data_IF_753969260247
#
_entry.id   IF_753969260247
#
_cell.length_a   1.000
_cell.length_b   1.000
_cell.length_c   1.000
_cell.angle_alpha   90.00
_cell.angle_beta   90.00
_cell.angle_gamma   90.00
#
_symmetry.space_group_name_H-M   'P 1'
#
loop_
_entity.id
_entity.type
_entity.pdbx_description
1 polymer ?
#
# COMPACT_ATOMS: atom_id res chain seq x y z
N UNK A 1 22.00 12.16 43.77
CA UNK A 1 20.87 12.86 43.63
C UNK A 1 19.80 12.96 45.11
N UNK A 2 18.95 13.76 44.88
CA UNK A 2 18.30 14.22 46.22
C UNK A 2 16.95 13.30 45.78
N UNK A 3 16.34 13.33 46.67
CA UNK A 3 14.58 12.97 45.97
C UNK A 3 13.94 13.77 45.66
N UNK A 4 14.13 14.67 45.78
CA UNK A 4 13.16 16.33 44.51
C UNK A 4 13.90 15.67 43.60
N UNK A 5 14.96 15.52 43.08
CA UNK A 5 15.60 15.84 41.96
C UNK A 5 14.99 14.47 41.47
N UNK A 6 15.29 13.18 41.91
CA UNK A 6 14.97 12.57 41.50
C UNK A 6 13.64 12.00 40.26
N UNK A 7 12.88 12.91 41.65
CA UNK A 7 12.02 12.95 41.50
C UNK A 7 11.04 13.68 40.04
N UNK A 8 11.18 14.82 39.80
CA UNK A 8 12.01 15.67 38.77
C UNK A 8 12.62 14.72 37.26
N UNK A 9 13.31 13.97 37.56
CA UNK A 9 13.98 13.20 36.69
C UNK A 9 13.13 12.31 36.21
N UNK A 10 12.44 11.85 36.88
CA UNK A 10 10.88 10.49 36.66
C UNK A 10 10.11 10.68 36.27
N UNK A 11 9.67 12.23 36.88
CA UNK A 11 7.96 13.10 35.82
C UNK A 11 8.91 13.51 34.44
N UNK A 12 9.70 13.92 34.51
CA UNK A 12 10.43 14.41 33.14
C UNK A 12 10.49 13.23 31.92
N UNK A 13 10.85 11.94 32.67
CA UNK A 13 10.78 10.72 31.72
C UNK A 13 9.50 9.93 30.99
N UNK A 14 8.62 10.08 32.12
CA UNK A 14 7.37 10.08 32.36
C UNK A 14 6.88 10.61 30.92
N UNK A 15 6.79 12.10 31.04
CA UNK A 15 6.53 12.57 30.04
C UNK A 15 6.97 12.48 28.92
N UNK A 16 7.82 12.07 28.60
CA UNK A 16 8.56 11.41 27.33
C UNK A 16 7.95 10.27 26.78
N UNK A 17 7.79 9.49 28.09
CA UNK A 17 7.43 8.17 27.50
C UNK A 17 5.46 8.47 26.99
N UNK A 18 5.32 8.96 27.77
CA UNK A 18 3.90 9.56 27.38
C UNK A 18 3.68 10.05 25.75
N UNK A 19 4.74 10.74 25.39
CA UNK A 19 4.95 11.73 24.36
C UNK A 19 5.20 10.51 22.97
N UNK A 20 6.55 9.35 23.58
CA UNK A 20 6.29 8.63 22.44
C UNK A 20 5.15 7.43 22.66
N UNK A 21 4.78 6.97 23.27
CA UNK A 21 3.79 6.18 23.57
C UNK A 21 2.56 6.92 22.37
N UNK A 22 2.00 8.44 22.64
CA UNK A 22 1.22 9.01 21.49
C UNK A 22 1.96 9.00 19.75
N UNK A 23 2.94 9.21 19.92
CA UNK A 23 3.39 9.46 19.04
C UNK A 23 3.66 7.83 18.36
N UNK A 24 3.92 6.83 18.41
CA UNK A 24 3.93 5.59 18.74
C UNK A 24 2.38 4.90 18.02
N UNK A 25 1.48 5.21 18.70
CA UNK A 25 0.15 5.21 18.30
C UNK A 25 -0.23 5.70 16.97
N UNK A 26 0.01 6.74 16.78
CA UNK A 26 -0.30 7.63 15.52
C UNK A 26 0.42 6.96 14.34
N UNK A 27 1.77 6.72 14.40
CA UNK A 27 2.69 6.20 13.34
C UNK A 27 1.86 4.73 13.02
N UNK A 28 1.52 3.77 13.97
CA UNK A 28 0.54 2.58 13.63
C UNK A 28 -0.83 2.90 13.33
N UNK A 29 -1.13 3.92 13.29
CA UNK A 29 -2.66 4.37 12.75
C UNK A 29 -2.16 4.41 10.95
N UNK A 30 -1.50 5.08 10.60
CA UNK A 30 -0.54 5.75 9.82
C UNK A 30 -0.12 4.34 8.77
N UNK A 31 0.53 3.49 10.04
CA UNK A 31 1.06 2.47 8.93
C UNK A 31 -0.60 1.25 8.61
N UNK A 32 -0.88 1.31 9.36
CA UNK A 32 -2.30 0.73 8.53
C UNK A 32 -3.26 1.19 7.46
N UNK A 33 -3.38 2.40 7.64
CA UNK A 33 -3.92 2.80 6.54
C UNK A 33 -3.32 3.19 5.24
N UNK A 34 -1.36 3.12 5.51
CA UNK A 34 -0.88 2.92 4.19
C UNK A 34 -0.71 1.19 4.02
N UNK A 35 -1.20 0.79 3.98
CA UNK A 35 -1.23 -0.91 3.98
C UNK A 35 -2.82 -1.10 3.07
N UNK A 36 -3.74 -0.48 3.68
CA UNK A 36 -5.21 -0.52 3.25
C UNK A 36 -4.77 0.19 1.90
N UNK A 37 -4.03 1.21 1.51
CA UNK A 37 -4.39 1.46 -0.21
C UNK A 37 -3.37 0.93 -0.70
N UNK A 38 -2.29 0.22 0.08
CA UNK A 38 -1.39 -0.55 -0.87
C UNK A 38 -2.13 -1.50 -1.18
N UNK A 39 -3.07 -2.40 -0.45
CA UNK A 39 -3.95 -3.66 -1.00
C UNK A 39 -4.66 -3.27 -1.61
N UNK A 40 -5.54 -1.68 -1.85
CA UNK A 40 -6.57 -1.25 -2.80
C UNK A 40 -5.38 -1.21 -4.15
N UNK A 41 -4.28 -0.82 -4.37
CA UNK A 41 -3.47 -0.66 -5.04
C UNK A 41 -3.18 -1.87 -6.01
N UNK A 42 -2.92 -2.92 -5.12
CA UNK A 42 -2.61 -4.13 -5.55
C UNK A 42 -3.75 -4.47 -6.66
N UNK A 43 -4.76 -4.18 -6.04
CA UNK A 43 -6.06 -4.72 -6.73
C UNK A 43 -6.20 -4.00 -8.04
N UNK A 44 -6.01 -2.79 -8.07
CA UNK A 44 -6.37 -1.86 -8.96
C UNK A 44 -4.88 -2.40 -10.30
N UNK A 45 -4.04 -2.91 -9.65
CA UNK A 45 -2.57 -3.08 -10.50
C UNK A 45 -3.19 -4.28 -11.20
N UNK A 46 -3.37 -5.25 -10.57
CA UNK A 46 -3.97 -6.73 -11.17
C UNK A 46 -5.00 -7.10 -11.58
N UNK A 47 -5.58 -5.81 -11.86
CA UNK A 47 -7.24 -5.56 -12.91
C UNK A 47 -6.67 -5.07 -14.35
N UNK A 48 -5.69 -3.79 -13.90
CA UNK A 48 -4.81 -3.39 -15.20
C UNK A 48 -3.80 -4.34 -15.82
N UNK A 49 -3.13 -5.26 -15.44
CA UNK A 49 -2.48 -6.35 -15.95
C UNK A 49 -3.22 -7.21 -16.87
N UNK A 50 -4.87 -7.37 -16.12
CA UNK A 50 -5.69 -8.65 -17.04
C UNK A 50 -6.21 -7.46 -17.98
N UNK A 51 -6.48 -6.59 -17.94
CA UNK A 51 -7.21 -6.07 -18.55
C UNK A 51 -5.84 -5.26 -20.39
N UNK A 52 -4.96 -5.45 -19.97
CA UNK A 52 -3.85 -5.45 -20.95
C UNK A 52 -3.51 -6.81 -21.35
N UNK A 53 -4.03 -7.33 -20.29
CA UNK A 53 -3.11 -9.19 -20.99
C UNK A 53 -4.86 -9.18 -22.48
N UNK A 54 -6.09 -9.19 -21.57
CA UNK A 54 -7.39 -9.15 -22.82
C UNK A 54 -7.23 -8.33 -24.31
N UNK A 55 -6.44 -7.29 -23.61
CA UNK A 55 -6.31 -5.91 -25.02
C UNK A 55 -5.29 -6.89 -26.16
N UNK A 56 -3.63 -7.17 -25.68
CA UNK A 56 -2.92 -7.60 -25.88
C UNK A 56 -3.38 -8.72 -26.83
N UNK A 57 -4.23 -9.73 -26.36
CA UNK A 57 -4.53 -11.12 -27.06
C UNK A 57 -5.81 -10.26 -28.13
N UNK A 58 -6.44 -9.51 -27.94
CA UNK A 58 -7.43 -9.38 -28.84
C UNK A 58 -6.35 -8.61 -30.18
N UNK A 59 -5.51 -7.90 -29.62
CA UNK A 59 -4.60 -6.88 -30.79
C UNK A 59 -3.82 -8.32 -31.66
N UNK A 60 -3.13 -9.45 -31.33
CA UNK A 60 -2.59 -10.38 -31.67
C UNK A 60 -3.21 -11.30 -32.07
N UNK A 61 -4.56 -11.11 -32.02
CA UNK A 61 -5.84 -12.67 -32.79
C UNK A 61 -5.69 -11.47 -34.14
N UNK A 62 -6.09 -9.95 -34.21
CA UNK A 62 -6.65 -9.17 -35.29
C UNK A 62 -5.26 -9.09 -36.14
N UNK A 63 -3.67 -9.57 -35.78
CA UNK A 63 -2.98 -9.43 -36.38
C UNK A 63 -2.57 -10.57 -37.17
N UNK A 64 -3.16 -11.96 -36.55
CA UNK A 64 -2.73 -12.93 -36.47
C UNK A 64 -2.50 -13.59 -38.58
N UNK A 65 -1.66 -14.12 -38.62
CA UNK A 65 -1.47 -14.60 -40.11
C UNK A 65 -2.86 -15.41 -40.36
N UNK A 66 -3.07 -16.35 -39.99
CA UNK A 66 -4.20 -17.02 -39.65
C UNK A 66 -5.65 -16.63 -39.37
N UNK A 67 -5.63 -15.74 -39.07
CA UNK A 67 -7.05 -15.16 -38.87
C UNK A 67 -7.55 -14.18 -40.12
N UNK A 68 -6.27 -13.70 -41.01
CA UNK A 68 -6.71 -13.30 -42.08
C UNK A 68 -7.69 -14.39 -42.79
N UNK A 69 -7.32 -14.85 -42.87
CA UNK A 69 -8.25 -16.29 -43.75
C UNK A 69 -9.83 -15.89 -43.87
N UNK A 70 -10.19 -16.00 -42.75
CA UNK A 70 -11.31 -15.53 -41.90
C UNK A 70 -11.60 -14.18 -41.53
N UNK A 71 -11.43 -13.49 -42.27
CA UNK A 71 -11.63 -12.01 -42.12
C UNK A 71 -13.55 -11.60 -40.57
N UNK A 72 -14.49 -12.71 -40.59
CA UNK A 72 -14.83 -12.68 -39.89
C UNK A 72 -14.77 -13.19 -38.36
N UNK A 73 -13.45 -13.04 -38.27
CA UNK A 73 -13.43 -13.18 -37.05
C UNK A 73 -13.37 -12.23 -35.83
N UNK A 74 -13.58 -10.85 -36.48
CA UNK A 74 -13.63 -9.89 -35.78
C UNK A 74 -14.88 -9.31 -34.96
#
# INVERSE_FOLDING_TARGET
LNNQETTEVITELETKIAFLEAANDELERALLSQHERIDRLDIVVSELRNRIKEQASIIQGLDSPGDEAPPPHY
#
